data_IF_360117657198
#
_entry.id   IF_360117657198
#
_cell.length_a   1.000
_cell.length_b   1.000
_cell.length_c   1.000
_cell.angle_alpha   90.00
_cell.angle_beta   90.00
_cell.angle_gamma   90.00
#
_symmetry.space_group_name_H-M   'P 1'
#
loop_
_entity.id
_entity.type
_entity.pdbx_description
1 polymer ?
#
# COMPACT_ATOMS: atom_id res chain seq x y z
N UNK A 1 146.46 -10.00 76.89
CA UNK A 1 147.11 -11.03 76.03
C UNK A 1 146.74 -10.89 74.77
N UNK A 2 147.26 -10.07 74.06
CA UNK A 2 147.00 -9.67 72.58
C UNK A 2 147.29 -11.40 72.46
N UNK A 3 146.36 -12.12 71.90
CA UNK A 3 146.40 -13.15 71.20
C UNK A 3 147.15 -13.54 70.25
N UNK A 4 148.24 -14.07 69.67
CA UNK A 4 148.63 -14.61 67.88
C UNK A 4 147.33 -14.51 66.89
N UNK A 5 147.09 -14.51 66.22
CA UNK A 5 145.73 -14.94 65.65
C UNK A 5 146.14 -15.42 64.10
N UNK A 6 146.47 -16.97 63.94
CA UNK A 6 146.34 -17.71 63.27
C UNK A 6 145.51 -17.74 61.88
N UNK A 7 144.95 -17.24 61.33
CA UNK A 7 144.38 -17.53 59.79
C UNK A 7 145.03 -18.57 58.48
N UNK A 8 144.29 -19.27 58.28
CA UNK A 8 144.99 -19.67 56.48
C UNK A 8 143.50 -19.26 56.12
N UNK A 9 144.08 -19.40 54.65
CA UNK A 9 143.18 -18.93 53.88
C UNK A 9 143.28 -20.28 52.56
N UNK A 10 142.06 -20.67 51.97
CA UNK A 10 142.24 -21.50 51.38
C UNK A 10 142.11 -20.94 49.89
N UNK A 11 141.47 -19.65 49.77
CA UNK A 11 141.16 -19.14 48.26
C UNK A 11 141.98 -17.75 48.11
N UNK A 12 142.90 -17.14 47.31
CA UNK A 12 143.46 -15.93 47.10
C UNK A 12 142.59 -14.53 47.23
N UNK A 13 140.85 -15.09 47.15
CA UNK A 13 140.35 -13.78 47.43
C UNK A 13 139.69 -13.50 48.48
N UNK A 14 140.10 -14.43 49.70
CA UNK A 14 139.21 -14.31 51.11
C UNK A 14 140.20 -14.08 51.60
N UNK A 15 141.84 -14.03 51.69
CA UNK A 15 143.24 -13.49 51.87
C UNK A 15 142.98 -12.14 51.45
N UNK A 16 143.00 -11.78 50.18
CA UNK A 16 143.14 -10.45 49.67
C UNK A 16 141.99 -9.55 50.75
N UNK A 17 140.67 -10.15 50.62
CA UNK A 17 139.46 -9.43 51.36
C UNK A 17 140.15 -8.90 52.47
N UNK A 18 140.26 -9.80 53.28
CA UNK A 18 140.86 -9.65 54.42
C UNK A 18 142.22 -8.61 54.55
N UNK A 19 142.84 -8.83 53.73
CA UNK A 19 143.81 -7.59 53.81
C UNK A 19 143.03 -6.19 53.12
N UNK A 20 142.22 -6.11 52.86
CA UNK A 20 141.42 -4.94 52.23
C UNK A 20 140.26 -4.43 53.27
N UNK A 21 140.12 -5.58 54.26
CA UNK A 21 139.50 -4.74 55.15
C UNK A 21 140.36 -4.79 56.44
N UNK A 22 141.33 -5.12 56.66
CA UNK A 22 142.70 -4.66 57.65
C UNK A 22 143.38 -3.20 57.60
N UNK A 23 142.97 -2.74 55.95
CA UNK A 23 143.72 -1.76 55.59
C UNK A 23 145.11 -2.06 54.78
N UNK A 24 145.54 -3.17 54.58
CA UNK A 24 146.86 -3.05 53.83
C UNK A 24 147.03 -3.13 52.57
N UNK A 25 145.25 -3.35 51.94
CA UNK A 25 145.35 -3.17 50.41
C UNK A 25 144.62 -2.15 50.20
N UNK A 26 145.02 -0.67 49.17
CA UNK A 26 144.09 -0.53 49.09
C UNK A 26 143.03 -0.20 48.21
N UNK A 27 142.89 -1.24 47.41
CA UNK A 27 142.16 -1.75 46.47
C UNK A 27 141.18 -2.85 46.31
N UNK A 28 139.77 -3.15 46.83
CA UNK A 28 139.24 -4.25 46.27
C UNK A 28 139.58 -5.81 45.31
N UNK A 29 140.18 -6.47 45.20
CA UNK A 29 140.71 -7.58 44.32
C UNK A 29 139.69 -8.24 44.57
N UNK A 30 138.00 -8.86 43.66
CA UNK A 30 137.35 -9.65 44.00
C UNK A 30 137.95 -10.10 42.85
N UNK A 31 138.28 -10.27 41.14
CA UNK A 31 138.37 -11.25 40.45
C UNK A 31 139.76 -11.31 40.02
N UNK A 32 140.11 -12.09 39.39
CA UNK A 32 140.99 -12.27 38.45
C UNK A 32 141.85 -11.16 37.56
N UNK A 33 140.90 -10.49 37.51
CA UNK A 33 141.14 -9.03 35.88
C UNK A 33 141.76 -8.61 37.28
N UNK A 34 141.21 -8.29 38.47
CA UNK A 34 141.68 -6.89 40.01
C UNK A 34 143.18 -7.36 39.90
N UNK A 35 143.13 -8.77 40.03
CA UNK A 35 144.27 -9.15 40.90
C UNK A 35 145.44 -9.06 39.38
N UNK A 36 144.94 -9.60 38.76
CA UNK A 36 146.12 -9.20 37.70
C UNK A 36 146.69 -7.79 37.13
N UNK A 37 145.51 -6.78 37.51
CA UNK A 37 145.95 -5.44 37.32
C UNK A 37 146.77 -5.13 38.35
N UNK A 38 146.32 -5.21 39.87
CA UNK A 38 147.10 -4.89 40.22
C UNK A 38 148.58 -5.27 41.00
N UNK A 39 149.24 -6.40 40.18
CA UNK A 39 149.98 -7.91 40.17
C UNK A 39 150.63 -6.52 39.07
N UNK A 40 150.10 -6.05 38.44
CA UNK A 40 150.68 -5.41 37.10
C UNK A 40 151.17 -4.09 37.64
N UNK A 41 150.80 -3.38 38.46
CA UNK A 41 150.46 -2.09 39.22
C UNK A 41 152.18 -2.01 39.95
N UNK A 42 152.10 -3.49 40.77
CA UNK A 42 153.47 -3.30 41.86
C UNK A 42 154.58 -3.87 41.06
N UNK A 43 154.58 -4.73 39.88
CA UNK A 43 155.48 -5.37 38.99
C UNK A 43 156.50 -4.03 38.20
N UNK A 44 155.56 -2.97 37.87
CA UNK A 44 155.70 -1.36 37.42
C UNK A 44 156.43 -0.61 38.21
N UNK A 45 155.98 -0.48 39.07
CA UNK A 45 156.44 0.06 40.93
C UNK A 45 158.13 -0.82 40.95
N UNK A 46 158.06 -2.04 40.88
CA UNK A 46 159.25 -2.89 41.07
C UNK A 46 160.75 -2.52 39.79
N UNK A 47 160.74 -3.11 38.94
CA UNK A 47 161.25 -2.73 37.43
C UNK A 47 161.39 -1.54 37.60
N UNK A 48 160.75 -0.21 38.00
CA UNK A 48 160.83 1.23 37.37
C UNK A 48 160.59 1.43 35.96
N UNK A 49 160.09 2.94 35.98
CA UNK A 49 159.76 2.98 34.44
C UNK A 49 158.19 3.11 34.17
N UNK A 50 157.86 3.66 32.82
CA UNK A 50 156.82 4.09 32.42
C UNK A 50 156.13 2.07 32.04
N UNK A 51 155.26 1.94 32.12
CA UNK A 51 154.42 0.58 31.88
C UNK A 51 153.58 0.77 31.11
N UNK A 52 153.99 0.03 29.62
CA UNK A 52 153.56 -0.23 28.57
C UNK A 52 152.06 -0.70 28.86
N UNK A 53 151.84 -1.90 29.59
CA UNK A 53 150.00 -2.25 29.82
C UNK A 53 149.39 -1.39 30.72
N UNK A 54 149.92 -0.24 31.43
CA UNK A 54 149.11 0.30 32.45
C UNK A 54 149.11 1.62 31.50
N UNK A 55 149.62 2.18 30.84
CA UNK A 55 149.61 3.39 29.55
C UNK A 55 148.33 3.38 28.90
N UNK A 56 148.42 1.82 28.44
CA UNK A 56 147.35 1.44 27.52
C UNK A 56 145.79 1.12 27.74
N UNK A 57 146.09 0.93 28.95
CA UNK A 57 144.51 0.63 29.77
C UNK A 57 144.38 1.62 31.11
N UNK A 58 144.69 3.08 30.58
CA UNK A 58 144.56 3.99 31.75
C UNK A 58 143.51 4.56 32.81
N UNK A 59 142.20 4.07 31.57
CA UNK A 59 141.19 4.11 31.80
C UNK A 59 140.65 3.20 32.78
N UNK A 60 140.88 2.14 33.19
CA UNK A 60 140.47 1.12 33.81
C UNK A 60 140.95 1.49 35.32
N UNK A 61 142.61 2.06 35.27
CA UNK A 61 143.25 2.05 37.02
C UNK A 61 142.51 3.41 37.01
N UNK A 62 142.09 4.41 36.72
CA UNK A 62 142.51 5.67 36.95
C UNK A 62 140.30 5.78 37.03
N UNK A 63 139.63 5.39 36.33
CA UNK A 63 138.43 5.73 36.29
C UNK A 63 137.23 4.56 37.22
N UNK A 64 136.74 4.91 38.39
CA UNK A 64 135.63 3.59 38.94
C UNK A 64 134.48 3.51 38.18
N UNK A 65 134.09 2.59 37.93
CA UNK A 65 132.97 1.79 37.06
C UNK A 65 131.88 2.21 38.14
N UNK A 66 131.22 3.39 38.21
CA UNK A 66 129.60 3.79 38.92
C UNK A 66 128.53 2.64 38.47
N UNK A 67 128.41 1.62 38.67
CA UNK A 67 127.00 0.64 38.49
C UNK A 67 126.11 0.84 38.38
N UNK A 68 126.08 2.20 40.00
CA UNK A 68 124.80 2.98 39.89
C UNK A 68 124.05 3.89 38.97
N UNK A 69 124.99 4.17 37.85
CA UNK A 69 124.49 5.03 36.73
C UNK A 69 123.79 4.32 35.78
N UNK A 70 124.17 3.38 35.70
CA UNK A 70 123.98 2.50 34.83
C UNK A 70 122.25 1.91 35.36
N UNK A 71 122.55 1.50 36.31
CA UNK A 71 121.00 0.98 37.13
C UNK A 71 119.96 2.34 37.19
N UNK A 72 120.34 3.49 37.63
CA UNK A 72 119.92 4.82 37.46
C UNK A 72 119.28 5.26 36.00
N UNK A 73 119.70 4.85 35.12
CA UNK A 73 119.50 5.28 33.77
C UNK A 73 118.14 4.36 33.11
N UNK A 74 118.43 2.87 33.88
CA UNK A 74 117.53 1.80 33.91
C UNK A 74 115.81 1.62 34.06
N UNK A 75 116.15 2.50 35.82
CA UNK A 75 115.24 2.70 36.45
C UNK A 75 114.47 3.83 36.19
N UNK A 76 114.78 4.66 35.10
CA UNK A 76 114.28 6.11 34.98
C UNK A 76 113.56 5.86 33.26
N UNK A 77 114.45 5.20 32.83
CA UNK A 77 113.80 4.71 31.10
C UNK A 77 112.44 3.43 31.49
N UNK A 78 112.72 2.92 32.56
CA UNK A 78 111.41 2.15 33.09
C UNK A 78 109.95 3.34 33.52
N UNK A 79 110.34 4.10 34.44
CA UNK A 79 109.66 5.03 34.87
C UNK A 79 109.13 6.19 33.86
N UNK A 80 109.96 6.22 32.76
CA UNK A 80 109.45 7.38 31.86
C UNK A 80 108.46 6.25 30.33
N UNK A 81 108.41 5.27 30.14
CA UNK A 81 107.54 4.29 29.40
C UNK A 81 106.25 4.28 30.31
N UNK A 82 106.38 3.82 31.56
CA UNK A 82 105.46 3.79 32.51
C UNK A 82 104.42 5.22 32.62
N UNK A 83 105.18 6.39 32.51
CA UNK A 83 104.65 7.75 32.78
C UNK A 83 103.84 7.78 31.16
N UNK A 84 104.74 7.62 30.28
CA UNK A 84 103.76 7.46 29.05
C UNK A 84 103.09 6.86 28.64
N UNK A 85 102.79 5.44 29.38
CA UNK A 85 101.24 4.52 29.39
C UNK A 85 100.41 4.96 30.15
N UNK A 86 100.63 5.68 31.35
CA UNK A 86 99.94 6.26 32.19
C UNK A 86 98.68 7.75 31.85
N UNK A 87 99.58 8.34 30.32
CA UNK A 87 99.00 9.26 29.82
C UNK A 87 98.35 8.98 28.82
N UNK A 88 99.03 8.26 28.12
CA UNK A 88 97.76 7.74 27.12
C UNK A 88 96.52 7.23 27.45
N UNK A 89 96.99 6.11 29.01
CA UNK A 89 95.49 5.88 29.55
C UNK A 89 94.63 7.25 29.99
N UNK A 90 95.10 8.28 30.96
CA UNK A 90 94.44 9.36 30.94
C UNK A 90 93.47 9.94 29.30
N UNK A 91 94.18 9.97 28.45
CA UNK A 91 93.90 10.63 27.44
C UNK A 91 92.82 9.74 27.20
N UNK A 92 92.88 8.63 26.92
CA UNK A 92 92.05 8.17 26.29
C UNK A 92 90.46 7.76 27.36
N UNK A 93 90.75 7.51 28.62
CA UNK A 93 89.68 7.95 29.77
C UNK A 93 89.24 9.28 29.49
N UNK A 94 89.67 10.65 29.08
CA UNK A 94 89.41 11.73 28.80
C UNK A 94 88.49 11.86 27.57
N UNK A 95 88.52 10.78 26.45
CA UNK A 95 88.05 11.39 25.39
C UNK A 95 86.51 10.11 25.90
N UNK A 96 87.10 8.90 26.54
CA UNK A 96 85.88 8.26 26.60
C UNK A 96 85.17 9.12 27.56
N UNK A 97 85.36 10.04 29.03
CA UNK A 97 84.46 10.73 29.69
C UNK A 97 83.78 11.54 28.56
N UNK A 98 84.41 12.52 27.96
CA UNK A 98 84.04 13.84 26.97
C UNK A 98 82.81 12.71 25.99
N UNK A 99 82.53 11.80 24.95
CA UNK A 99 81.81 10.56 24.52
C UNK A 99 80.76 10.43 25.19
N UNK A 100 80.51 9.74 26.63
CA UNK A 100 79.38 10.10 27.10
C UNK A 100 78.57 11.14 27.72
N UNK A 101 79.06 12.39 27.58
CA UNK A 101 78.98 13.73 28.17
C UNK A 101 78.14 13.93 27.01
N UNK A 102 78.41 13.86 25.75
CA UNK A 102 78.00 13.99 24.62
C UNK A 102 76.73 13.21 24.80
N UNK A 103 76.69 12.12 24.91
CA UNK A 103 75.77 11.28 24.62
C UNK A 103 74.74 10.95 25.33
N UNK A 104 75.18 11.58 26.69
CA UNK A 104 74.09 11.96 27.62
C UNK A 104 73.49 13.01 27.45
N UNK A 105 74.09 14.15 26.63
CA UNK A 105 73.23 15.56 26.10
C UNK A 105 72.61 15.05 25.11
N UNK A 106 72.86 14.34 24.33
CA UNK A 106 72.38 14.00 22.80
C UNK A 106 70.78 13.15 23.06
N UNK A 107 71.69 12.45 23.69
CA UNK A 107 70.16 11.31 24.69
C UNK A 107 69.09 11.87 25.52
N UNK A 108 69.47 13.21 26.35
CA UNK A 108 67.94 14.08 27.06
C UNK A 108 67.78 14.65 25.81
N UNK A 109 68.02 15.55 25.17
CA UNK A 109 67.86 16.16 23.94
C UNK A 109 66.86 15.42 23.41
N UNK A 110 67.24 13.83 22.55
CA UNK A 110 66.40 13.49 21.96
C UNK A 110 64.79 13.00 22.66
N UNK A 111 65.17 12.74 24.13
CA UNK A 111 63.83 12.38 24.83
C UNK A 111 62.81 13.53 25.12
N UNK A 112 63.77 14.65 25.08
CA UNK A 112 62.80 15.86 25.20
C UNK A 112 62.39 16.13 24.49
N UNK A 113 62.40 15.94 22.97
CA UNK A 113 61.89 16.28 21.85
C UNK A 113 61.10 15.45 21.63
N UNK A 114 61.07 13.90 21.95
CA UNK A 114 60.28 13.35 21.90
C UNK A 114 59.18 13.72 22.41
N UNK A 115 59.16 13.22 24.03
CA UNK A 115 57.93 14.06 24.49
C UNK A 115 57.17 15.00 24.15
N UNK A 116 57.93 16.50 23.83
CA UNK A 116 56.92 17.39 22.82
C UNK A 116 56.90 17.16 21.64
N UNK A 117 56.68 16.25 21.15
CA UNK A 117 56.36 15.70 19.68
C UNK A 117 54.91 14.94 19.98
N UNK A 118 55.11 13.93 21.30
CA UNK A 118 53.92 13.10 21.82
C UNK A 118 52.93 13.84 22.59
N UNK A 119 53.25 15.13 22.90
CA UNK A 119 52.74 15.94 23.97
C UNK A 119 51.81 16.74 22.80
N UNK A 120 52.45 17.04 21.67
CA UNK A 120 51.72 18.03 20.80
C UNK A 120 50.65 17.37 19.46
N UNK A 121 51.34 15.94 19.52
CA UNK A 121 50.51 15.17 18.75
C UNK A 121 48.77 14.71 19.58
N UNK A 122 49.41 14.27 20.73
CA UNK A 122 48.14 14.17 22.12
C UNK A 122 47.22 15.84 21.88
N UNK A 123 47.66 16.68 21.52
CA UNK A 123 47.37 18.24 21.88
C UNK A 123 46.52 18.60 20.63
N UNK A 124 47.10 17.77 19.25
CA UNK A 124 46.17 18.05 17.96
C UNK A 124 44.96 16.85 18.04
N UNK A 125 45.35 15.64 18.79
CA UNK A 125 44.04 14.77 18.70
C UNK A 125 43.61 15.03 19.48
N UNK A 126 43.33 15.65 20.76
CA UNK A 126 42.20 16.38 21.40
C UNK A 126 41.51 17.19 20.45
N UNK A 127 42.31 18.51 20.23
CA UNK A 127 41.76 19.60 19.05
C UNK A 127 40.87 19.04 18.49
N UNK A 128 40.93 18.09 17.68
CA UNK A 128 39.81 17.58 16.77
C UNK A 128 39.12 16.74 17.33
N UNK A 129 39.43 15.91 18.57
CA UNK A 129 37.79 15.35 18.87
C UNK A 129 36.77 16.60 19.84
N UNK A 130 37.82 17.73 20.11
CA UNK A 130 36.47 18.83 20.33
C UNK A 130 36.20 19.24 19.64
N UNK A 131 36.58 19.39 18.23
CA UNK A 131 36.11 20.02 17.25
C UNK A 131 34.95 19.17 17.04
N UNK A 132 34.80 17.92 16.85
CA UNK A 132 33.83 16.68 16.19
C UNK A 132 33.05 16.98 16.97
N UNK A 133 33.38 17.23 18.74
CA UNK A 133 32.16 17.15 20.01
C UNK A 133 31.53 18.80 19.39
N UNK A 134 31.81 19.62 19.40
CA UNK A 134 31.19 20.70 18.85
C UNK A 134 30.35 20.30 17.77
N UNK A 135 30.13 19.75 16.78
CA UNK A 135 30.26 19.76 15.45
C UNK A 135 28.62 18.85 15.31
N UNK A 136 29.07 17.72 16.84
CA UNK A 136 28.11 16.71 16.95
C UNK A 136 26.70 17.40 17.99
N UNK A 137 26.97 18.20 19.03
CA UNK A 137 26.33 19.19 19.57
C UNK A 137 25.82 20.48 18.81
N UNK A 138 26.20 20.63 17.96
CA UNK A 138 25.25 21.90 16.76
C UNK A 138 24.46 20.79 15.81
N UNK A 139 25.02 19.91 15.38
CA UNK A 139 24.26 19.31 14.18
C UNK A 139 22.89 18.36 15.15
N UNK A 140 22.95 18.35 16.92
CA UNK A 140 21.94 17.94 17.36
C UNK A 140 21.03 18.62 18.06
N UNK A 141 21.27 20.13 18.20
CA UNK A 141 20.48 21.33 18.33
C UNK A 141 20.04 21.74 16.87
N UNK A 142 20.50 21.59 15.69
CA UNK A 142 19.65 21.55 14.26
C UNK A 142 18.32 20.62 14.43
N UNK A 143 19.14 19.39 14.60
CA UNK A 143 17.97 18.06 14.51
C UNK A 143 17.01 18.25 15.27
N UNK A 144 16.89 18.39 16.55
CA UNK A 144 15.48 19.15 17.88
C UNK A 144 15.26 20.41 16.95
N UNK A 145 15.87 21.48 16.94
CA UNK A 145 14.80 22.20 16.09
C UNK A 145 14.07 21.74 14.79
N UNK A 146 14.64 20.76 14.21
CA UNK A 146 14.05 20.53 13.01
C UNK A 146 12.86 19.44 12.95
N UNK A 147 12.98 18.74 14.17
CA UNK A 147 12.24 18.07 14.74
C UNK A 147 10.72 18.82 15.26
N UNK A 148 11.34 19.80 16.02
CA UNK A 148 9.95 20.51 16.62
C UNK A 148 9.32 21.15 15.33
N UNK A 149 9.96 21.85 14.11
CA UNK A 149 9.27 21.87 13.52
C UNK A 149 8.47 21.52 12.37
N UNK A 150 9.20 20.18 12.22
CA UNK A 150 8.26 18.99 11.64
C UNK A 150 6.93 18.94 12.54
N UNK A 151 7.02 18.78 13.59
CA UNK A 151 5.91 18.71 14.67
C UNK A 151 4.73 19.88 14.77
N UNK A 152 5.00 20.65 14.13
CA UNK A 152 4.68 22.12 14.36
C UNK A 152 3.89 21.94 12.89
N UNK A 153 4.71 21.44 11.75
CA UNK A 153 4.14 21.61 9.83
C UNK A 153 3.09 20.19 10.22
N UNK A 154 3.40 19.48 10.68
CA UNK A 154 2.31 17.56 10.34
C UNK A 154 1.14 18.35 11.53
N UNK A 155 1.06 19.28 12.65
CA UNK A 155 -0.15 19.72 13.25
C UNK A 155 -1.15 20.92 12.18
N UNK A 156 -0.29 21.96 11.75
CA UNK A 156 -0.62 22.90 10.28
C UNK A 156 -1.43 21.94 9.54
N UNK A 157 -0.57 20.99 8.88
CA UNK A 157 -1.31 19.85 7.58
C UNK A 157 -2.41 18.81 8.04
N UNK A 158 -2.52 19.13 9.52
CA UNK A 158 -3.80 18.17 10.34
C UNK A 158 -5.14 19.42 10.14
N UNK A 159 -4.55 20.82 10.73
CA UNK A 159 -5.95 21.56 10.14
C UNK A 159 -6.12 22.35 8.81
N UNK A 160 -5.12 21.89 8.01
CA UNK A 160 -5.59 22.25 6.77
C UNK A 160 -6.11 21.47 6.19
N UNK A 161 -6.20 19.88 6.27
CA UNK A 161 -6.80 18.83 5.95
C UNK A 161 -8.05 18.54 6.97
N UNK A 162 -8.30 19.37 7.65
CA UNK A 162 -9.70 19.34 8.13
C UNK A 162 -10.26 20.56 8.10
N UNK A 163 -9.77 21.80 7.52
CA UNK A 163 -10.76 22.38 6.66
C UNK A 163 -10.67 22.22 4.92
N UNK A 164 -9.88 21.48 4.41
CA UNK A 164 -10.52 20.99 3.34
C UNK A 164 -11.52 20.35 3.08
N UNK A 165 -11.58 19.37 4.20
CA UNK A 165 -12.54 18.05 4.32
C UNK A 165 -13.85 19.04 4.42
N UNK A 166 -13.77 19.97 5.45
CA UNK A 166 -15.40 21.08 6.06
C UNK A 166 -15.68 21.62 4.20
N UNK A 167 -14.34 22.45 3.57
CA UNK A 167 -14.89 22.87 2.43
C UNK A 167 -15.51 22.32 0.98
N UNK A 168 -14.74 20.63 1.10
CA UNK A 168 -15.45 19.15 0.32
C UNK A 168 -16.89 18.98 1.03
N UNK A 169 -16.75 19.03 2.03
CA UNK A 169 -18.50 18.72 2.43
C UNK A 169 -19.26 20.21 2.19
N UNK A 170 -18.85 20.77 2.18
CA UNK A 170 -20.05 22.42 1.66
C UNK A 170 -19.78 22.47 0.58
N UNK A 171 -18.90 21.97 -0.72
CA UNK A 171 -18.75 21.87 -1.95
C UNK A 171 -19.78 20.78 -2.24
N UNK A 172 -19.73 19.29 -2.01
CA UNK A 172 -20.96 18.39 -2.10
C UNK A 172 -22.41 19.03 -1.77
N UNK A 173 -22.89 19.50 -0.58
CA UNK A 173 -23.72 19.93 -0.18
C UNK A 173 -24.44 21.33 -1.39
N UNK A 174 -23.77 21.96 -2.00
CA UNK A 174 -23.98 23.11 -2.86
C UNK A 174 -24.05 22.27 -4.41
N UNK A 175 -23.38 20.95 -4.68
CA UNK A 175 -23.62 20.38 -6.02
C UNK A 175 -24.88 19.85 -5.69
N UNK A 176 -25.72 19.45 -4.50
CA UNK A 176 -26.61 18.33 -4.23
C UNK A 176 -27.95 19.52 -4.37
N UNK A 177 -27.72 21.10 -3.90
CA UNK A 177 -28.84 21.82 -3.77
C UNK A 177 -28.66 22.39 -5.07
N UNK A 178 -27.52 21.98 -6.23
CA UNK A 178 -27.11 22.89 -7.56
C UNK A 178 -28.17 21.47 -8.03
N UNK A 179 -27.98 20.23 -8.09
CA UNK A 179 -28.90 19.25 -8.76
C UNK A 179 -30.69 19.43 -8.37
N UNK A 180 -31.05 19.16 -7.12
CA UNK A 180 -32.41 19.74 -6.85
C UNK A 180 -32.98 20.91 -7.32
N UNK A 181 -32.49 22.02 -7.25
CA UNK A 181 -33.06 22.91 -8.09
C UNK A 181 -32.54 22.97 -9.97
N UNK A 182 -31.74 22.27 -10.38
CA UNK A 182 -31.96 21.68 -11.90
C UNK A 182 -32.80 20.55 -11.90
N UNK A 183 -33.49 19.75 -11.06
CA UNK A 183 -34.43 19.03 -11.16
C UNK A 183 -36.20 19.53 -11.14
N UNK A 184 -35.97 20.85 -10.07
CA UNK A 184 -37.17 21.64 -9.59
C UNK A 184 -37.59 22.23 -10.94
N UNK A 185 -36.20 22.64 -11.39
CA UNK A 185 -36.58 23.51 -13.08
C UNK A 185 -37.36 22.89 -14.26
N UNK A 186 -36.66 21.67 -14.61
CA UNK A 186 -37.47 20.58 -15.16
C UNK A 186 -38.68 19.99 -14.91
N UNK A 187 -38.88 19.91 -13.43
CA UNK A 187 -40.82 19.47 -13.28
C UNK A 187 -41.33 20.72 -13.62
N UNK A 188 -40.41 22.02 -13.31
CA UNK A 188 -41.67 23.43 -13.69
C UNK A 188 -41.57 23.32 -15.25
N UNK A 189 -40.45 23.22 -16.08
CA UNK A 189 -41.03 23.03 -17.24
C UNK A 189 -41.36 21.98 -18.15
N UNK A 190 -41.57 20.53 -17.58
CA UNK A 190 -42.68 19.88 -17.15
C UNK A 190 -44.21 19.91 -17.17
N UNK A 191 -44.34 20.67 -16.08
CA UNK A 191 -46.06 21.22 -15.37
C UNK A 191 -46.30 22.55 -16.38
N UNK A 192 -45.45 23.22 -17.15
CA UNK A 192 -45.70 24.05 -18.33
C UNK A 192 -45.81 23.56 -19.50
N UNK A 193 -45.63 22.24 -20.09
CA UNK A 193 -46.01 21.59 -21.25
C UNK A 193 -47.40 20.49 -21.22
N UNK A 194 -47.33 20.25 -20.01
CA UNK A 194 -49.11 20.10 -19.21
C UNK A 194 -50.19 21.02 -19.29
N UNK A 195 -49.57 22.25 -18.51
CA UNK A 195 -50.87 22.99 -18.90
C UNK A 195 -51.19 23.49 -20.33
N UNK A 196 -50.16 23.53 -21.27
CA UNK A 196 -50.60 23.77 -22.61
C UNK A 196 -51.04 22.37 -23.22
N UNK A 197 -50.96 21.11 -22.64
CA UNK A 197 -51.63 20.29 -23.52
C UNK A 197 -52.91 20.23 -22.80
N UNK A 198 -52.83 20.62 -21.87
CA UNK A 198 -54.72 20.50 -21.53
C UNK A 198 -55.02 21.80 -22.25
N UNK A 199 -54.64 22.93 -22.19
CA UNK A 199 -54.92 24.56 -22.63
C UNK A 199 -55.76 23.45 -24.40
N UNK A 200 -54.77 22.70 -25.61
CA UNK A 200 -55.10 22.10 -26.53
C UNK A 200 -56.34 20.81 -26.00
N UNK A 201 -56.50 19.94 -25.32
CA UNK A 201 -57.07 19.03 -24.57
C UNK A 201 -58.62 19.45 -24.72
N UNK A 202 -58.62 20.56 -23.92
CA UNK A 202 -59.80 22.05 -23.33
C UNK A 202 -60.38 22.45 -24.58
N UNK A 203 -59.96 22.72 -25.74
CA UNK A 203 -60.27 23.07 -27.16
C UNK A 203 -60.62 21.69 -27.96
N UNK A 204 -59.98 20.84 -28.06
CA UNK A 204 -60.57 19.26 -28.42
C UNK A 204 -62.24 18.76 -28.03
N UNK A 205 -61.85 19.37 -26.66
CA UNK A 205 -63.36 18.49 -26.09
C UNK A 205 -64.35 19.84 -26.39
N UNK A 206 -64.17 20.96 -26.76
CA UNK A 206 -65.45 21.59 -26.60
C UNK A 206 -65.71 21.38 -28.67
N UNK A 207 -64.84 20.93 -29.55
CA UNK A 207 -65.00 20.48 -30.66
C UNK A 207 -65.47 19.20 -30.73
N UNK A 208 -65.34 18.06 -29.70
CA UNK A 208 -66.13 16.75 -29.51
C UNK A 208 -67.58 17.00 -28.91
N UNK A 209 -67.69 18.21 -28.25
CA UNK A 209 -68.67 18.45 -27.41
C UNK A 209 -69.69 18.96 -28.61
N UNK A 210 -69.65 19.97 -29.50
CA UNK A 210 -69.99 20.78 -30.78
C UNK A 210 -70.30 19.15 -31.53
N UNK A 211 -69.17 18.21 -31.80
CA UNK A 211 -69.85 17.35 -32.67
C UNK A 211 -71.04 15.80 -31.71
N UNK A 212 -70.88 16.11 -30.61
CA UNK A 212 -71.83 15.61 -29.65
C UNK A 212 -73.43 16.04 -29.67
N UNK A 213 -73.06 17.59 -29.52
CA UNK A 213 -74.38 18.31 -29.88
C UNK A 213 -74.92 17.73 -31.30
N UNK A 214 -74.33 17.93 -31.90
CA UNK A 214 -75.08 18.01 -33.52
C UNK A 214 -75.84 16.59 -33.64
N UNK A 215 -74.67 15.23 -33.46
CA UNK A 215 -75.10 14.20 -33.31
C UNK A 215 -76.17 13.96 -32.56
N UNK A 216 -76.64 14.54 -31.42
CA UNK A 216 -78.07 14.27 -30.66
C UNK A 216 -78.95 15.19 -31.44
N UNK A 217 -78.72 16.75 -31.99
CA UNK A 217 -80.41 16.77 -32.76
C UNK A 217 -80.35 16.17 -33.87
N UNK A 218 -79.23 15.57 -34.77
CA UNK A 218 -79.46 14.67 -35.53
C UNK A 218 -80.79 13.19 -35.05
N UNK A 219 -80.12 13.01 -33.80
CA UNK A 219 -80.73 11.86 -33.04
C UNK A 219 -82.17 12.53 -32.89
N UNK A 220 -82.69 13.25 -31.82
CA UNK A 220 -84.14 13.80 -32.19
C UNK A 220 -85.03 14.46 -33.17
N UNK A 221 -84.24 14.24 -34.59
CA UNK A 221 -85.45 14.56 -35.84
C UNK A 221 -85.40 12.93 -35.98
N UNK A 222 -84.41 11.95 -36.03
CA UNK A 222 -84.93 10.80 -36.08
C UNK A 222 -85.48 10.20 -35.57
N UNK A 223 -86.08 10.61 -34.29
CA UNK A 223 -86.47 9.79 -33.13
C UNK A 223 -87.97 10.29 -34.01
N UNK A 224 -87.83 12.06 -33.50
CA UNK A 224 -89.57 12.39 -34.18
C UNK A 224 -89.84 11.86 -35.72
N UNK A 225 -88.76 11.41 -36.31
CA UNK A 225 -89.63 10.68 -37.71
C UNK A 225 -89.87 9.47 -37.51
N UNK A 226 -89.64 8.59 -36.81
CA UNK A 226 -89.64 7.33 -36.10
C UNK A 226 -90.89 7.33 -35.57
N UNK A 227 -90.96 8.42 -34.11
CA UNK A 227 -92.65 8.57 -33.84
C UNK A 227 -93.69 8.56 -34.79
N UNK A 228 -93.15 9.78 -35.83
CA UNK A 228 -94.64 10.15 -36.88
C UNK A 228 -94.45 8.61 -37.51
N UNK A 229 -93.67 7.59 -38.53
CA UNK A 229 -94.12 6.54 -39.02
C UNK A 229 -94.71 5.74 -38.37
N UNK A 230 -94.35 5.35 -36.96
CA UNK A 230 -95.16 4.70 -35.84
C UNK A 230 -96.45 4.95 -35.93
N UNK A 231 -97.26 6.66 -35.88
CA UNK A 231 -98.29 6.95 -35.39
C UNK A 231 -99.35 7.12 -37.05
N UNK A 232 -98.10 6.57 -38.26
CA UNK A 232 -98.51 6.56 -39.20
C UNK A 232 -99.08 5.24 -39.08
N UNK A 233 -98.38 4.17 -39.09
CA UNK A 233 -98.74 2.52 -39.25
C UNK A 233 -99.48 2.23 -38.12
N UNK A 234 -99.69 2.74 -36.95
CA UNK A 234 -100.78 2.66 -35.86
C UNK A 234 -102.42 3.05 -36.28
N UNK A 235 -102.47 4.56 -37.21
CA UNK A 235 -103.30 4.23 -37.82
C UNK A 235 -104.09 3.55 -38.99
N UNK A 236 -103.36 3.18 -39.60
CA UNK A 236 -103.17 2.22 -40.73
C UNK A 236 -103.79 0.70 -40.41
N UNK A 237 -103.13 0.33 -39.06
CA UNK A 237 -103.74 -0.93 -38.65
C UNK A 237 -105.19 -0.86 -37.97
N UNK A 238 -105.11 0.29 -37.53
CA UNK A 238 -106.72 0.75 -37.21
C UNK A 238 -107.80 0.37 -38.49
N UNK A 239 -107.53 1.46 -39.63
CA UNK A 239 -108.59 1.33 -41.05
C UNK A 239 -108.55 0.10 -40.92
N UNK A 240 -107.22 -0.81 -40.94
CA UNK A 240 -107.33 -2.04 -41.88
C UNK A 240 -107.99 -2.82 -40.83
N UNK A 241 -108.27 -2.93 -39.59
CA UNK A 241 -108.78 -3.60 -38.91
C UNK A 241 -110.20 -3.15 -38.88
N UNK A 242 -110.61 -2.26 -38.93
CA UNK A 242 -112.19 -1.44 -39.44
C UNK A 242 -112.58 -2.10 -40.72
N UNK A 243 -111.53 -2.19 -42.06
CA UNK A 243 -111.56 -3.07 -42.66
C UNK A 243 -111.80 -4.18 -42.83
N UNK A 244 -111.12 -4.82 -42.09
CA UNK A 244 -111.48 -6.57 -42.08
C UNK A 244 -112.40 -6.64 -41.41
N UNK A 245 -113.01 -5.71 -40.09
CA UNK A 245 -114.30 -6.10 -39.37
C UNK A 245 -115.03 -6.07 -40.85
N UNK A 246 -115.38 -4.66 -41.32
CA UNK A 246 -116.48 -4.89 -42.30
C UNK A 246 -116.84 -5.89 -43.15
N UNK A 247 -115.16 -6.29 -43.60
CA UNK A 247 -115.37 -7.49 -44.32
C UNK A 247 -116.22 -8.63 -43.84
N UNK A 248 -115.55 -8.94 -42.39
CA UNK A 248 -116.24 -10.61 -41.97
C UNK A 248 -117.89 -10.24 -41.57
N UNK A 249 -118.27 -8.95 -41.89
CA UNK A 249 -119.90 -9.24 -41.75
C UNK A 249 -120.60 -9.26 -42.91
N UNK A 250 -119.59 -8.22 -43.96
CA UNK A 250 -120.17 -9.20 -45.56
C UNK A 250 -120.04 -10.43 -45.73
N UNK A 251 -119.19 -11.26 -45.21
CA UNK A 251 -118.50 -12.95 -45.91
C UNK A 251 -119.59 -13.01 -45.42
N UNK A 252 -120.29 -12.74 -43.27
CA UNK A 252 -121.37 -13.23 -42.84
C UNK A 252 -122.30 -13.21 -43.92
N UNK A 253 -122.82 -12.23 -43.40
CA UNK A 253 -124.11 -12.14 -44.66
C UNK A 253 -124.23 -12.90 -45.86
N UNK A 254 -123.46 -12.57 -46.65
CA UNK A 254 -122.99 -13.25 -47.85
C UNK A 254 -123.11 -14.72 -47.51
N UNK A 255 -122.59 -15.49 -46.87
CA UNK A 255 -123.14 -17.02 -46.11
C UNK A 255 -124.60 -17.12 -46.07
N UNK A 256 -124.87 -16.37 -45.50
CA UNK A 256 -126.45 -16.16 -44.57
C UNK A 256 -127.02 -16.35 -46.19
N UNK A 257 -126.74 -15.22 -46.76
CA UNK A 257 -127.30 -15.00 -48.49
C UNK A 257 -127.80 -16.60 -49.18
N UNK A 258 -126.76 -16.75 -48.93
CA UNK A 258 -126.16 -18.54 -50.03
C UNK A 258 -126.98 -19.31 -49.18
N UNK A 259 -127.39 -20.12 -48.20
CA UNK A 259 -127.61 -20.34 -47.78
C UNK A 259 -129.00 -20.35 -47.18
N UNK A 260 -129.84 -19.01 -47.15
CA UNK A 260 -130.92 -18.67 -47.76
C UNK A 260 -131.13 -19.35 -48.82
N UNK A 261 -130.68 -18.81 -50.26
CA UNK A 261 -131.16 -19.48 -51.54
C UNK A 261 -131.15 -20.64 -51.43
N UNK A 262 -129.87 -21.52 -51.01
CA UNK A 262 -130.15 -22.90 -50.78
C UNK A 262 -131.16 -23.38 -49.84
N UNK A 263 -131.41 -22.95 -49.32
CA UNK A 263 -132.74 -23.76 -48.78
C UNK A 263 -134.43 -23.15 -49.51
N UNK A 264 -134.17 -22.18 -50.13
CA UNK A 264 -135.55 -21.69 -50.95
C UNK A 264 -135.39 -22.74 -52.40
N UNK A 265 -134.05 -23.03 -52.71
CA UNK A 265 -134.05 -23.84 -54.08
C UNK A 265 -134.68 -25.47 -53.48
N UNK A 266 -133.96 -25.66 -52.06
CA UNK A 266 -134.33 -26.85 -51.74
C UNK A 266 -135.76 -27.55 -51.14
N UNK A 267 -136.44 -26.33 -51.16
CA UNK A 267 -138.20 -26.09 -50.62
C UNK A 267 -138.86 -26.29 -51.90
N UNK A 268 -138.18 -25.27 -52.72
CA UNK A 268 -139.15 -25.28 -54.26
C UNK A 268 -138.71 -26.57 -54.80
N UNK A 269 -137.66 -27.34 -54.76
CA UNK A 269 -137.50 -28.56 -55.09
C UNK A 269 -138.44 -29.37 -54.91
N UNK A 270 -138.29 -29.97 -52.74
CA UNK A 270 -139.34 -30.63 -52.60
C UNK A 270 -141.10 -30.47 -52.43
N UNK A 271 -141.41 -29.30 -52.63
CA UNK A 271 -142.17 -28.82 -52.86
C UNK A 271 -143.02 -29.11 -53.92
N UNK A 272 -142.51 -29.21 -55.00
CA UNK A 272 -142.74 -29.11 -56.39
C UNK A 272 -143.62 -27.77 -56.58
N UNK A 273 -142.44 -26.56 -56.36
CA UNK A 273 -143.75 -24.62 -56.86
C UNK A 273 -142.49 -24.22 -57.21
N UNK A 274 -142.31 -24.33 -58.41
CA UNK A 274 -141.00 -23.19 -58.98
C UNK A 274 -141.38 -21.59 -58.47
N UNK A 275 -142.34 -21.36 -58.50
CA UNK A 275 -142.23 -20.04 -58.24
C UNK A 275 -142.51 -19.41 -56.31
N UNK A 276 -141.57 -20.57 -55.66
CA UNK A 276 -141.94 -20.02 -53.99
C UNK A 276 -141.55 -18.63 -53.93
N UNK A 277 -141.70 -18.07 -53.41
CA UNK A 277 -140.95 -16.77 -52.62
C UNK A 277 -140.71 -16.49 -51.39
N UNK A 278 -139.78 -15.91 -50.62
CA UNK A 278 -139.38 -15.89 -49.06
C UNK A 278 -141.12 -15.36 -48.69
N UNK A 279 -140.99 -14.75 -49.10
CA UNK A 279 -142.97 -14.02 -48.68
C UNK A 279 -144.22 -15.14 -48.36
N UNK A 280 -144.38 -16.09 -49.90
CA UNK A 280 -145.37 -16.62 -49.81
C UNK A 280 -145.04 -17.96 -49.21
N UNK A 281 -143.57 -18.24 -48.80
CA UNK A 281 -143.07 -19.58 -47.97
C UNK A 281 -144.14 -20.04 -46.11
N UNK A 282 -144.23 -18.93 -45.80
CA UNK A 282 -145.06 -18.66 -44.47
C UNK A 282 -146.40 -19.39 -44.85
N UNK A 283 -147.06 -19.37 -45.73
CA UNK A 283 -148.31 -19.55 -46.21
C UNK A 283 -148.55 -21.30 -46.97
N UNK A 284 -147.26 -21.37 -47.48
CA UNK A 284 -147.07 -22.67 -47.82
C UNK A 284 -146.99 -23.80 -47.08
N UNK A 285 -146.32 -23.44 -45.98
CA UNK A 285 -145.66 -24.26 -44.59
C UNK A 285 -146.93 -24.56 -44.36
N UNK A 286 -148.04 -23.49 -43.81
CA UNK A 286 -149.06 -23.76 -43.09
C UNK A 286 -149.95 -24.93 -43.64
N UNK A 287 -150.17 -24.77 -45.11
CA UNK A 287 -151.06 -26.05 -46.05
C UNK A 287 -150.19 -26.89 -46.20
N UNK A 288 -148.83 -27.32 -46.29
CA UNK A 288 -148.18 -28.38 -45.93
C UNK A 288 -148.15 -29.27 -44.73
N UNK A 289 -148.30 -28.60 -43.46
CA UNK A 289 -148.61 -28.88 -41.97
C UNK A 289 -150.08 -29.56 -41.93
N UNK A 290 -151.23 -28.89 -42.51
CA UNK A 290 -152.77 -29.22 -42.65
C UNK A 290 -152.39 -30.69 -43.22
N UNK A 291 -151.64 -30.61 -44.64
CA UNK A 291 -151.67 -31.58 -45.41
C UNK A 291 -151.01 -33.27 -44.65
N UNK A 292 -150.20 -32.68 -43.64
CA UNK A 292 -149.08 -33.87 -43.19
C UNK A 292 -150.37 -34.10 -41.69
N UNK A 293 -150.73 -33.14 -41.21
CA UNK A 293 -151.65 -34.08 -40.11
C UNK A 293 -153.28 -34.86 -40.67
N UNK A 294 -153.48 -34.14 -41.90
CA UNK A 294 -154.31 -34.82 -42.66
C UNK A 294 -154.11 -36.33 -43.11
N UNK A 295 -152.76 -36.42 -43.63
CA UNK A 295 -151.85 -37.60 -43.84
C UNK A 295 -152.28 -38.86 -43.33
N UNK A 296 -151.41 -38.27 -41.62
CA UNK A 296 -151.39 -39.09 -40.77
C UNK A 296 -152.89 -39.20 -39.67
N UNK A 297 -153.59 -38.57 -39.65
CA UNK A 297 -155.08 -38.84 -40.06
C UNK A 297 -155.67 -40.05 -40.35
N UNK A 298 -155.44 -40.27 -41.95
CA UNK A 298 -155.77 -40.57 -42.97
C UNK A 298 -154.83 -41.93 -42.71
N UNK A 299 -153.61 -42.41 -42.24
CA UNK A 299 -152.51 -43.61 -42.11
C UNK A 299 -153.34 -44.33 -40.57
N UNK A 300 -153.67 -43.40 -39.15
CA UNK A 300 -154.51 -44.20 -38.74
C UNK A 300 -155.35 -44.43 -38.69
N UNK A 301 -156.77 -43.98 -39.37
CA UNK A 301 -157.65 -44.60 -39.83
C UNK A 301 -157.41 -46.28 -40.29
N UNK A 302 -156.29 -45.93 -41.66
CA UNK A 302 -156.22 -47.25 -42.15
C UNK A 302 -155.34 -48.09 -41.10
N UNK A 303 -154.69 -48.26 -40.33
CA UNK A 303 -153.89 -48.82 -39.01
C UNK A 303 -155.34 -49.78 -38.34
N UNK A 304 -156.25 -48.91 -37.74
CA UNK A 304 -157.45 -49.33 -36.80
C UNK A 304 -158.55 -50.02 -38.34
N UNK A 305 -158.26 -49.89 -39.25
CA UNK A 305 -159.24 -50.86 -40.21
C UNK A 305 -158.27 -52.28 -40.73
N UNK A 306 -156.89 -52.18 -40.31
CA UNK A 306 -156.15 -53.22 -41.01
C UNK A 306 -156.27 -54.26 -39.51
N UNK A 307 -155.76 -53.55 -38.49
CA UNK A 307 -156.09 -54.34 -37.30
C UNK A 307 -157.32 -55.46 -36.93
N UNK A 308 -158.57 -54.61 -37.58
CA UNK A 308 -159.85 -55.79 -37.77
C UNK A 308 -159.70 -56.44 -38.16
N UNK A 309 -158.91 -56.87 -40.08
CA UNK A 309 -159.01 -57.23 -40.61
C UNK A 309 -157.81 -58.69 -40.11
N UNK A 310 -157.44 -58.53 -39.58
CA UNK A 310 -156.55 -59.42 -39.23
C UNK A 310 -156.69 -60.64 -38.32
N UNK A 311 -157.71 -60.20 -37.09
CA UNK A 311 -158.29 -61.07 -36.44
C UNK A 311 -159.21 -61.79 -37.09
N UNK A 312 -159.98 -62.09 -38.30
CA UNK A 312 -160.58 -62.60 -39.11
C UNK A 312 -159.86 -63.77 -39.86
N UNK A 313 -158.73 -63.92 -40.06
CA UNK A 313 -158.24 -65.17 -40.29
C UNK A 313 -157.40 -66.02 -39.83
N UNK A 314 -157.69 -66.34 -38.42
CA UNK A 314 -157.29 -67.33 -37.65
C UNK A 314 -158.07 -68.14 -37.38
N UNK A 315 -159.50 -68.41 -37.92
CA UNK A 315 -160.20 -69.82 -37.51
C UNK A 315 -160.77 -70.45 -39.04
N UNK A 316 -159.86 -71.78 -39.31
CA UNK A 316 -160.24 -72.17 -40.82
C UNK A 316 -159.57 -72.15 -41.70
#
# INVERSE_FOLDING_TARGET
MEGVQFKQFNSITDYHSLMFDLGIIARRLRSASDRSKFYRLIEASLYGGISSAITRSLRDYLLPENSGVRKAFQDMEAALRENRLTLEAIRVTQSDRDLFKHLISEATDYVAADYMRHANERRVHLDQALAFRRELYTSRKQLAAEQYKHVDMARELGEHNGAEGSLEADYQAASDHLNLVQTALRQQEKIERYEADLEELQIRLEEQNEVVAEAAEMQDENEARAEAAELEVDELKSQLADYQQALDVQQTRAIQYNQAISALSRAKELCHLPDLTPESAAEWLDTFQAKEQEATEKLLSLEQKNERGANRAQSV
#
